data_IF_454133689131
#
_entry.id   IF_454133689131
#
_cell.length_a   1.000
_cell.length_b   1.000
_cell.length_c   1.000
_cell.angle_alpha   90.00
_cell.angle_beta   90.00
_cell.angle_gamma   90.00
#
_symmetry.space_group_name_H-M   'P 1'
#
loop_
_entity.id
_entity.type
_entity.pdbx_description
1 polymer ?
#
# COMPACT_ATOMS: atom_id res chain seq x y z
N UNK A 1 -12.06 0.32 21.47
CA UNK A 1 -12.66 0.23 19.68
C UNK A 1 -11.79 -0.83 19.63
N UNK A 2 -12.77 -1.74 18.79
CA UNK A 2 -11.92 -3.52 18.81
C UNK A 2 -11.29 -3.03 17.19
N UNK A 3 -10.94 -1.91 16.54
CA UNK A 3 -9.91 -1.84 16.05
C UNK A 3 -8.64 -1.96 16.38
N UNK A 4 -8.20 -1.05 17.50
CA UNK A 4 -7.11 -1.33 17.82
C UNK A 4 -6.28 -1.87 18.89
N UNK A 5 -7.40 -3.18 19.04
CA UNK A 5 -7.16 -4.81 19.58
C UNK A 5 -6.62 -5.42 18.67
N UNK A 6 -7.30 -5.60 17.52
CA UNK A 6 -6.98 -6.06 16.11
C UNK A 6 -5.31 -5.82 15.55
N UNK A 7 -5.02 -4.21 15.77
CA UNK A 7 -3.83 -4.11 15.38
C UNK A 7 -2.66 -4.29 16.40
N UNK A 8 -3.00 -4.42 17.43
CA UNK A 8 -1.89 -4.95 19.01
C UNK A 8 -1.93 -6.49 18.05
N UNK A 9 -2.95 -7.36 18.42
CA UNK A 9 -3.12 -8.61 18.26
C UNK A 9 -1.90 -9.08 16.92
N UNK A 10 -1.88 -8.36 16.10
CA UNK A 10 -1.10 -8.35 14.38
C UNK A 10 0.15 -8.30 14.47
N UNK A 11 0.99 -7.49 15.70
CA UNK A 11 2.25 -7.26 15.78
C UNK A 11 3.31 -6.50 14.78
N UNK A 12 2.15 -5.64 13.95
CA UNK A 12 3.07 -5.45 12.91
C UNK A 12 4.17 -4.39 13.10
N UNK A 13 4.40 -4.13 14.30
CA UNK A 13 5.84 -3.03 14.45
C UNK A 13 7.12 -4.42 14.38
N UNK A 14 6.78 -5.56 14.87
CA UNK A 14 7.53 -7.16 15.24
C UNK A 14 7.47 -7.58 13.53
N UNK A 15 6.48 -7.72 12.97
CA UNK A 15 6.62 -7.68 11.26
C UNK A 15 7.50 -7.30 10.43
N UNK A 16 7.32 -5.94 10.72
CA UNK A 16 8.59 -4.95 9.98
C UNK A 16 9.64 -5.20 10.44
N UNK A 17 10.29 -5.42 11.69
CA UNK A 17 11.20 -4.72 12.05
C UNK A 17 12.22 -6.84 11.99
N UNK A 18 11.14 -7.91 11.81
CA UNK A 18 11.59 -9.09 11.04
C UNK A 18 11.81 -9.72 9.73
N UNK A 19 10.96 -8.13 8.64
CA UNK A 19 11.26 -8.34 7.49
C UNK A 19 12.64 -7.50 7.13
N UNK A 20 12.68 -6.52 7.58
CA UNK A 20 14.25 -5.30 7.48
C UNK A 20 15.41 -6.30 8.20
N UNK A 21 15.74 -7.10 9.31
CA UNK A 21 16.22 -8.11 9.28
C UNK A 21 16.93 -8.89 8.49
N UNK A 22 15.59 -9.59 8.15
CA UNK A 22 15.57 -10.57 7.00
C UNK A 22 16.31 -9.94 5.35
N UNK A 23 15.80 -8.99 5.24
CA UNK A 23 16.44 -8.34 3.85
C UNK A 23 18.02 -7.69 4.02
N UNK A 24 18.41 -7.34 4.91
CA UNK A 24 19.50 -7.29 4.75
C UNK A 24 20.48 -8.49 5.15
N UNK A 25 19.74 -9.26 6.26
CA UNK A 25 20.66 -10.68 6.12
C UNK A 25 20.69 -11.28 4.98
N UNK A 26 20.26 -11.11 3.66
CA UNK A 26 19.83 -11.60 2.52
C UNK A 26 20.48 -10.97 1.04
N UNK A 27 20.97 -9.27 2.21
CA UNK A 27 21.45 -8.52 0.92
C UNK A 27 20.64 -7.34 -0.19
N UNK A 28 18.94 -7.63 0.68
CA UNK A 28 17.89 -7.18 0.34
C UNK A 28 17.80 -5.44 0.98
N UNK A 29 17.16 -4.75 -0.04
CA UNK A 29 17.08 -3.37 0.81
C UNK A 29 15.73 -3.53 1.03
N UNK A 30 15.27 -2.69 2.50
CA UNK A 30 13.97 -2.59 2.69
C UNK A 30 14.02 -0.82 2.73
N UNK A 31 12.18 -0.86 2.26
CA UNK A 31 12.14 0.72 2.32
C UNK A 31 10.53 0.42 3.05
N UNK A 32 10.13 1.97 3.62
CA UNK A 32 8.90 2.04 4.76
C UNK A 32 8.52 2.75 3.44
N UNK A 33 7.21 2.96 3.20
CA UNK A 33 6.46 3.92 2.44
C UNK A 33 5.09 4.07 3.22
N UNK A 34 4.65 5.27 3.25
CA UNK A 34 3.18 5.68 3.29
C UNK A 34 1.95 4.96 2.54
N UNK A 35 1.67 4.10 3.45
CA UNK A 35 0.54 3.13 2.94
C UNK A 35 -0.69 3.68 2.24
N UNK A 36 -0.95 5.12 2.96
CA UNK A 36 -2.12 6.10 3.35
C UNK A 36 -3.01 6.00 1.85
N UNK A 37 -4.37 5.55 1.80
CA UNK A 37 -4.87 5.39 0.27
C UNK A 37 -4.35 4.54 -1.16
N UNK A 38 -3.78 3.74 -0.16
CA UNK A 38 -2.90 2.66 -1.62
C UNK A 38 -4.57 1.59 -2.02
N UNK A 39 -4.79 1.30 -1.00
CA UNK A 39 -6.35 0.55 -1.55
C UNK A 39 -7.05 1.34 -2.34
N UNK A 40 -7.63 2.09 -2.23
CA UNK A 40 -8.32 3.56 -2.71
C UNK A 40 -7.77 4.12 -4.53
N UNK A 41 -6.64 3.66 -4.24
CA UNK A 41 -6.25 4.79 -5.86
C UNK A 41 -6.24 3.60 -6.48
N UNK A 42 -6.12 3.55 -7.85
CA UNK A 42 -6.20 3.10 -9.11
C UNK A 42 -4.64 3.12 -9.68
N UNK A 43 -4.44 1.54 -9.49
CA UNK A 43 -2.73 1.23 -9.41
C UNK A 43 -2.49 1.59 -11.04
N UNK A 44 -3.86 1.40 -11.75
CA UNK A 44 -3.33 1.47 -13.29
C UNK A 44 -2.86 2.95 -13.82
N UNK A 45 -4.13 3.44 -13.48
CA UNK A 45 -4.32 5.39 -13.70
C UNK A 45 -4.10 6.03 -12.81
N UNK A 46 -3.59 5.84 -11.44
CA UNK A 46 -3.27 6.89 -10.77
C UNK A 46 -4.92 7.38 -9.45
N UNK A 47 -5.87 7.40 -10.30
CA UNK A 47 -6.96 8.18 -9.99
C UNK A 47 -7.49 7.70 -8.61
N UNK A 48 -7.74 8.70 -7.90
CA UNK A 48 -8.28 8.71 -6.32
C UNK A 48 -9.97 8.88 -6.43
N UNK A 49 -10.32 9.39 -7.61
CA UNK A 49 -11.93 10.32 -8.15
C UNK A 49 -12.53 8.92 -8.58
N UNK A 50 -12.25 7.64 -8.68
CA UNK A 50 -13.30 6.93 -8.98
C UNK A 50 -14.40 6.39 -7.82
N UNK A 51 -15.51 6.02 -8.45
CA UNK A 51 -16.80 6.26 -7.57
C UNK A 51 -17.29 5.07 -7.04
N UNK A 52 -16.65 4.18 -7.89
CA UNK A 52 -16.51 2.31 -7.71
C UNK A 52 -15.59 2.23 -6.78
N UNK A 53 -14.53 2.63 -6.12
CA UNK A 53 -13.35 2.29 -5.33
C UNK A 53 -13.86 2.01 -3.85
N UNK A 54 -13.24 1.31 -2.97
CA UNK A 54 -13.23 1.22 -1.62
C UNK A 54 -13.28 2.33 -0.98
N UNK A 55 -14.63 2.72 0.07
CA UNK A 55 -14.44 4.26 1.00
C UNK A 55 -14.46 3.60 2.10
N UNK A 56 -14.04 4.44 3.34
CA UNK A 56 -13.80 4.06 4.46
C UNK A 56 -13.84 2.83 4.79
N UNK A 57 -14.45 2.42 6.27
CA UNK A 57 -14.73 0.74 7.50
C UNK A 57 -15.28 0.18 6.29
N UNK A 58 -16.63 0.61 5.73
CA UNK A 58 -17.52 -0.17 4.97
C UNK A 58 -16.98 -0.98 4.18
N UNK A 59 -16.18 0.21 3.17
CA UNK A 59 -15.16 -0.29 2.07
C UNK A 59 -14.08 -1.46 1.90
N UNK A 60 -13.74 -1.59 3.20
CA UNK A 60 -12.68 -2.65 3.33
C UNK A 60 -13.09 -4.05 2.95
N UNK A 61 -14.58 -4.54 3.09
CA UNK A 61 -15.27 -5.50 2.67
C UNK A 61 -15.30 -5.51 0.97
N UNK A 62 -15.25 -4.99 0.12
CA UNK A 62 -15.16 -4.79 -0.66
C UNK A 62 -13.40 -5.22 -1.43
N UNK A 63 -13.68 -6.67 -2.14
CA UNK A 63 -12.75 -7.43 -3.00
C UNK A 63 -11.54 -7.06 -4.19
N UNK A 64 -13.18 -6.75 -4.58
CA UNK A 64 -13.01 -6.61 -5.98
C UNK A 64 -13.70 -5.61 -6.89
N UNK A 65 -13.03 -4.65 -7.13
CA UNK A 65 -13.67 -3.35 -7.93
C UNK A 65 -13.43 -2.95 -9.64
N UNK A 66 -14.37 -2.77 -9.99
CA UNK A 66 -13.59 -1.91 -11.67
C UNK A 66 -13.67 0.18 -11.40
N UNK A 67 -12.38 0.34 -11.84
CA UNK A 67 -11.72 1.57 -11.86
C UNK A 67 -12.77 2.59 -13.04
N UNK A 68 -14.02 3.23 -11.98
CA UNK A 68 -14.45 3.90 -13.17
C UNK A 68 -14.39 5.24 -14.21
N UNK A 69 -12.84 5.12 -13.67
CA UNK A 69 -11.91 6.08 -14.74
C UNK A 69 -11.22 5.65 -15.67
N UNK A 70 -10.48 4.54 -15.63
CA UNK A 70 -9.79 4.01 -16.87
C UNK A 70 -10.52 2.46 -17.05
N UNK A 71 -11.65 1.63 -16.60
CA UNK A 71 -12.51 0.25 -16.35
C UNK A 71 -11.38 -0.71 -16.13
N UNK A 72 -10.06 -0.64 -15.76
CA UNK A 72 -8.94 -2.06 -15.24
C UNK A 72 -10.34 -2.13 -13.59
N UNK A 73 -10.33 -3.74 -14.43
CA UNK A 73 -10.36 -4.59 -12.50
C UNK A 73 -9.45 -4.79 -11.64
N UNK A 74 -9.89 -4.71 -10.36
CA UNK A 74 -8.81 -4.52 -9.21
C UNK A 74 -9.31 -5.57 -8.49
N UNK A 75 -8.61 -6.60 -7.93
CA UNK A 75 -8.28 -7.51 -6.31
C UNK A 75 -7.64 -6.31 -5.73
N UNK A 76 -8.10 -5.98 -4.57
CA UNK A 76 -8.51 -4.65 -3.73
C UNK A 76 -6.73 -4.94 -3.07
N UNK A 77 -6.18 -6.91 -2.66
CA UNK A 77 -5.16 -6.62 -2.54
C UNK A 77 -3.79 -6.47 -2.84
N UNK A 78 -3.67 -6.60 -4.47
CA UNK A 78 -3.23 -6.69 -5.30
C UNK A 78 -2.96 -5.49 -5.88
N UNK A 79 -4.15 -4.39 -6.23
CA UNK A 79 -4.01 -3.58 -6.14
C UNK A 79 -3.14 -2.40 -5.35
N UNK A 80 -3.66 -2.56 -3.86
CA UNK A 80 -2.72 -1.90 -2.72
C UNK A 80 -1.15 -2.29 -3.09
N UNK A 81 -0.83 -3.24 -3.00
CA UNK A 81 0.49 -3.93 -3.29
C UNK A 81 1.32 -2.80 -4.75
N UNK A 82 0.43 -3.27 -5.77
CA UNK A 82 1.37 -2.11 -6.76
C UNK A 82 1.28 -0.47 -6.45
N UNK A 83 0.40 -0.17 -5.66
CA UNK A 83 0.65 1.47 -5.51
C UNK A 83 1.82 1.42 -4.43
N UNK A 84 1.94 0.36 -3.49
CA UNK A 84 2.58 0.66 -2.21
C UNK A 84 4.64 0.15 -3.00
N UNK A 85 4.71 -0.66 -4.62
CA UNK A 85 5.35 -0.45 -5.22
C UNK A 85 5.88 0.52 -5.73
N UNK A 86 5.03 1.37 -6.32
CA UNK A 86 5.19 2.57 -7.35
C UNK A 86 5.89 3.69 -5.82
N UNK A 87 5.06 3.94 -4.78
CA UNK A 87 5.72 4.41 -4.15
C UNK A 87 7.07 4.27 -3.63
N UNK A 88 7.71 3.00 -3.30
CA UNK A 88 9.07 2.69 -3.01
C UNK A 88 9.95 2.86 -4.17
N UNK A 89 9.07 2.85 -5.49
CA UNK A 89 10.30 3.17 -6.16
C UNK A 89 10.24 4.98 -7.22
N UNK A 90 9.25 5.62 -6.10
CA UNK A 90 9.77 6.99 -6.75
C UNK A 90 10.45 7.99 -6.27
N UNK A 91 11.25 8.62 -6.79
CA UNK A 91 12.54 8.88 -7.09
C UNK A 91 12.07 9.99 -5.74
N UNK A 92 13.32 10.13 -4.57
CA UNK A 92 13.03 10.69 -2.95
C UNK A 92 12.51 12.08 -3.68
N UNK A 93 11.91 12.80 -2.65
CA UNK A 93 11.39 13.94 -2.78
C UNK A 93 12.67 14.69 -2.88
N UNK A 94 13.52 14.47 -1.87
CA UNK A 94 15.08 15.36 -1.67
C UNK A 94 15.58 14.44 -2.88
N UNK A 95 16.39 15.12 -3.75
CA UNK A 95 16.96 14.74 -4.69
C UNK A 95 18.30 14.03 -4.04
N UNK A 96 19.15 13.15 -4.67
CA UNK A 96 19.94 12.37 -4.19
C UNK A 96 21.04 13.40 -4.02
N UNK A 97 21.59 13.47 -2.77
CA UNK A 97 23.13 14.14 -2.82
C UNK A 97 24.08 13.66 -3.66
N UNK A 98 24.82 14.26 -4.68
CA UNK A 98 25.68 13.70 -5.12
C UNK A 98 26.65 14.36 -3.94
N UNK A 99 27.80 13.09 -3.81
CA UNK A 99 28.74 13.63 -3.10
C UNK A 99 30.01 14.41 -3.47
#
# INVERSE_FOLDING_TARGET
TRLAKSVYDAAWSSFRDKLRYKAMAHGATFVEVDESGSTQSCSSCGSKDSTTRPKGIAGLRVREWTCSNCGVEHDRDTNAALNILRCGRASPVVGIRSL
#
